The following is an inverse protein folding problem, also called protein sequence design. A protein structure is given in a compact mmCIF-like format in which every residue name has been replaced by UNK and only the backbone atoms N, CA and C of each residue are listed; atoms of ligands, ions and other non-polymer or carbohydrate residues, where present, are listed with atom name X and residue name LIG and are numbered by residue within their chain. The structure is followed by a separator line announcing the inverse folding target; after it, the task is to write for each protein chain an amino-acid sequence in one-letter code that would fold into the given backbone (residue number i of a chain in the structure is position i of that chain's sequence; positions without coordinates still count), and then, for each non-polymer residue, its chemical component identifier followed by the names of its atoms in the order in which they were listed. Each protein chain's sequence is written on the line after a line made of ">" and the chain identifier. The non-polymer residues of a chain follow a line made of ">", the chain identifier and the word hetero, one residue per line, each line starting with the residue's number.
data_IF_556141521058
#
_entry.id   IF_556141521058
#
_cell.length_a   1.000
_cell.length_b   1.000
_cell.length_c   1.000
_cell.angle_alpha   90.00
_cell.angle_beta   90.00
_cell.angle_gamma   90.00
#
_symmetry.space_group_name_H-M   'P 1'
#
loop_
_entity.id
_entity.type
_entity.pdbx_description
1 polymer ?
#
# COMPACT_ATOMS: atom_id res chain seq x y z
N UNK A 1 2.41 25.97 -12.16
CA UNK A 1 1.76 25.31 -10.96
C UNK A 1 3.11 24.47 -10.53
N UNK A 2 3.43 24.58 -8.82
CA UNK A 2 4.29 23.51 -8.42
C UNK A 2 3.88 22.61 -7.98
N UNK A 3 5.05 21.44 -8.52
CA UNK A 3 4.07 19.96 -8.30
C UNK A 3 4.56 19.84 -6.58
N UNK A 4 3.50 19.13 -5.93
CA UNK A 4 4.33 18.76 -4.73
C UNK A 4 5.15 17.82 -4.61
N UNK A 5 5.88 17.72 -3.42
CA UNK A 5 6.94 16.87 -2.85
C UNK A 5 6.36 15.21 -3.18
N UNK A 6 6.86 14.42 -3.72
CA UNK A 6 6.39 12.53 -3.78
C UNK A 6 5.78 12.25 -2.28
N UNK A 7 6.06 13.12 -1.24
CA UNK A 7 5.93 12.71 0.01
C UNK A 7 4.87 12.73 0.23
N UNK A 8 3.87 14.01 -0.59
CA UNK A 8 2.69 15.08 0.05
C UNK A 8 1.84 13.56 -1.07
N UNK A 9 2.14 13.27 -1.72
CA UNK A 9 1.14 12.24 -2.94
C UNK A 9 0.78 10.79 -1.73
N UNK A 10 2.46 10.11 -1.26
CA UNK A 10 1.96 9.05 -0.73
C UNK A 10 1.69 9.10 0.59
N UNK A 11 1.27 10.10 1.58
CA UNK A 11 1.23 10.68 2.73
C UNK A 11 -0.60 10.13 2.98
N UNK A 12 -0.98 11.55 1.15
CA UNK A 12 -2.39 11.66 1.40
C UNK A 12 -2.91 9.92 0.96
N UNK A 13 -2.21 9.09 0.17
CA UNK A 13 -2.89 7.78 0.17
C UNK A 13 -2.78 6.46 1.56
N UNK A 14 -1.82 6.92 2.15
CA UNK A 14 -1.65 6.11 3.32
C UNK A 14 -3.15 6.72 4.17
N UNK A 15 -3.42 7.91 3.94
CA UNK A 15 -4.16 8.07 5.13
C UNK A 15 -5.64 8.16 4.57
N UNK A 16 -5.92 7.78 3.42
CA UNK A 16 -6.92 7.38 2.49
C UNK A 16 -7.31 5.97 2.79
N UNK A 17 -6.39 4.65 3.03
CA UNK A 17 -6.26 3.54 2.99
C UNK A 17 -6.32 3.67 4.36
N UNK A 18 -5.52 4.09 5.24
CA UNK A 18 -5.90 3.61 6.65
C UNK A 18 -7.15 4.01 7.61
N UNK A 19 -7.44 4.70 7.02
CA UNK A 19 -9.30 5.26 6.98
C UNK A 19 -10.09 4.56 6.98
N UNK A 20 -9.59 3.71 5.51
CA UNK A 20 -10.68 3.21 4.91
C UNK A 20 -10.91 1.46 5.46
N UNK A 21 -10.02 0.85 5.95
CA UNK A 21 -9.25 -0.30 6.26
C UNK A 21 -9.75 -0.34 7.64
N UNK A 22 -9.17 1.12 8.48
CA UNK A 22 -9.25 0.86 9.60
C UNK A 22 -8.00 0.59 10.31
N UNK A 23 -6.91 0.76 9.72
CA UNK A 23 -5.73 0.33 10.33
C UNK A 23 -5.03 1.46 10.64
N UNK A 24 -3.69 1.47 10.87
CA UNK A 24 -2.78 2.91 11.33
C UNK A 24 -1.86 2.92 10.29
N UNK A 25 -1.71 4.11 9.81
CA UNK A 25 -0.20 4.38 8.85
C UNK A 25 1.12 4.21 9.94
N UNK A 26 1.52 3.56 9.26
CA UNK A 26 3.25 3.36 9.55
C UNK A 26 3.53 4.86 10.05
N UNK A 27 4.62 5.15 11.17
CA UNK A 27 5.21 5.89 11.32
C UNK A 27 6.73 6.45 10.22
N UNK A 28 6.54 7.31 9.50
CA UNK A 28 7.83 7.44 8.71
C UNK A 28 8.69 7.79 9.58
N UNK A 29 9.67 7.15 10.53
CA UNK A 29 10.66 7.33 11.59
C UNK A 29 11.78 7.70 10.64
N UNK A 30 11.94 7.24 9.19
CA UNK A 30 13.04 7.18 8.68
C UNK A 30 14.28 6.46 9.28
N UNK A 31 13.90 5.63 10.75
CA UNK A 31 14.45 5.13 11.04
C UNK A 31 14.64 3.41 10.79
N UNK A 32 13.67 3.28 10.38
CA UNK A 32 13.40 1.51 10.02
C UNK A 32 13.24 1.95 8.56
N UNK A 33 14.28 0.44 8.27
CA UNK A 33 13.77 0.47 6.68
C UNK A 33 11.98 -0.40 6.50
N UNK A 34 11.74 -0.65 7.23
CA UNK A 34 10.53 -1.44 7.17
C UNK A 34 9.05 -0.59 6.88
N UNK A 35 8.93 0.45 7.03
CA UNK A 35 8.05 1.38 7.54
C UNK A 35 7.61 2.41 6.48
N UNK A 36 8.22 2.34 5.22
CA UNK A 36 7.96 3.73 4.43
C UNK A 36 6.76 2.82 3.69
N UNK A 37 5.84 4.00 4.04
CA UNK A 37 4.70 3.90 3.29
C UNK A 37 3.58 2.93 3.07
N UNK A 38 3.92 2.10 4.45
CA UNK A 38 3.27 1.34 4.78
C UNK A 38 1.49 1.58 5.42
N UNK A 39 0.73 0.75 5.61
CA UNK A 39 -0.70 0.97 6.71
C UNK A 39 -0.61 -0.47 7.17
N UNK A 40 -0.45 -0.07 8.52
CA UNK A 40 -0.87 -2.17 9.38
C UNK A 40 -2.46 -1.38 9.95
N UNK A 41 -2.92 -3.43 9.53
CA UNK A 41 -3.86 -3.93 9.89
C UNK A 41 -3.93 -4.91 11.33
N UNK A 42 -4.29 -5.21 11.87
CA UNK A 42 -4.13 -6.19 12.70
C UNK A 42 -3.20 -8.01 12.03
N UNK A 43 -3.60 -7.90 10.98
CA UNK A 43 -3.29 -9.19 10.17
C UNK A 43 -2.73 -8.68 8.98
N UNK A 44 -3.10 -7.63 8.12
CA UNK A 44 -2.19 -7.33 7.16
C UNK A 44 -1.03 -6.24 7.13
N UNK A 45 -0.38 -6.48 6.16
CA UNK A 45 0.66 -5.63 6.02
C UNK A 45 0.62 -4.97 4.62
N UNK A 46 0.08 -3.30 4.61
CA UNK A 46 -0.18 -3.24 3.39
C UNK A 46 0.72 -1.60 2.75
N UNK A 47 1.23 -2.09 1.64
CA UNK A 47 2.30 -1.52 0.71
C UNK A 47 1.70 -0.64 -0.37
N UNK A 48 1.92 0.59 0.08
CA UNK A 48 1.35 1.78 -0.77
C UNK A 48 1.88 2.09 -2.03
N UNK A 49 1.50 1.82 -3.24
CA UNK A 49 2.57 2.69 -3.50
C UNK A 49 1.13 3.81 -4.58
N UNK A 50 1.92 5.22 -5.39
CA UNK A 50 1.10 6.18 -6.16
C UNK A 50 2.24 6.95 -6.65
N UNK A 51 1.52 7.80 -7.91
CA UNK A 51 1.98 8.27 -8.63
C UNK A 51 1.83 9.75 -8.42
N UNK A 52 3.09 10.95 -8.77
CA UNK A 52 2.66 12.08 -8.03
C UNK A 52 2.03 13.08 -9.05
N UNK A 53 1.80 12.29 -10.51
CA UNK A 53 0.89 12.85 -11.43
C UNK A 53 0.34 12.33 -12.34
N UNK A 54 -1.09 12.64 -12.53
CA UNK A 54 -1.94 10.97 -13.56
C UNK A 54 -1.27 10.35 -14.77
N UNK A 55 -1.47 9.47 -14.83
CA UNK A 55 -0.81 7.86 -15.56
C UNK A 55 -1.86 7.05 -16.11
N UNK A 56 -1.24 6.60 -17.35
CA UNK A 56 -2.32 6.08 -17.38
C UNK A 56 -2.11 4.20 -17.25
N UNK A 57 -0.45 4.09 -16.24
CA UNK A 57 0.23 2.97 -16.49
C UNK A 57 0.37 3.18 -15.27
N UNK A 58 0.78 1.97 -14.11
CA UNK A 58 1.77 1.62 -13.29
C UNK A 58 2.33 0.69 -13.24
N UNK A 59 3.50 0.69 -12.84
CA UNK A 59 4.73 -0.67 -13.28
C UNK A 59 4.64 -1.40 -12.05
N UNK A 60 4.65 -2.20 -11.75
CA UNK A 60 4.41 -3.20 -10.61
C UNK A 60 5.74 -4.01 -10.46
N UNK A 61 6.30 -3.81 -9.57
CA UNK A 61 7.96 -4.18 -9.21
C UNK A 61 7.15 -5.55 -8.21
N UNK A 62 8.16 -7.00 -9.25
CA UNK A 62 8.14 -8.17 -8.14
C UNK A 62 8.88 -8.08 -7.20
N UNK A 63 9.75 -6.65 -6.57
CA UNK A 63 10.19 -6.84 -5.64
C UNK A 63 9.78 -6.57 -4.58
N UNK A 64 8.64 -5.60 -4.67
CA UNK A 64 7.88 -4.42 -3.83
C UNK A 64 6.76 -5.31 -3.58
N UNK A 65 6.19 -7.03 -3.93
CA UNK A 65 5.46 -7.49 -3.44
C UNK A 65 5.92 -8.59 -2.61
N UNK A 66 7.59 -9.43 -3.18
CA UNK A 66 8.44 -9.91 -2.30
C UNK A 66 8.92 -9.46 -0.75
N UNK A 67 9.07 -7.94 -1.21
CA UNK A 67 9.53 -7.27 0.00
C UNK A 67 8.73 -7.26 1.19
N UNK A 68 7.71 -6.98 0.62
CA UNK A 68 6.10 -6.59 1.54
C UNK A 68 5.47 -7.97 2.49
N UNK A 69 6.13 -9.20 1.82
CA UNK A 69 5.70 -10.00 2.03
C UNK A 69 6.61 -10.70 3.40
N UNK A 70 7.85 -10.40 3.22
CA UNK A 70 8.83 -11.04 4.22
C UNK A 70 8.77 -9.58 4.76
N UNK A 71 8.36 -8.47 4.98
CA UNK A 71 8.26 -7.22 6.20
C UNK A 71 6.91 -7.87 6.88
N UNK A 72 6.00 -8.28 6.12
CA UNK A 72 4.68 -8.96 7.40
C UNK A 72 5.03 -10.02 7.86
N UNK A 73 5.71 -10.62 7.19
CA UNK A 73 6.31 -12.09 8.00
C UNK A 73 6.91 -11.57 9.18
N UNK A 74 8.33 -10.75 9.28
CA UNK A 74 8.90 -10.83 10.13
C UNK A 74 8.30 -9.72 11.58
N UNK A 75 6.69 -8.97 10.73
CA UNK A 75 6.01 -8.09 11.62
C UNK A 75 5.05 -9.54 12.47
N UNK A 76 4.76 -10.34 11.76
CA UNK A 76 3.80 -11.24 12.95
C UNK A 76 2.73 -11.22 11.72
N UNK A 77 2.14 -11.05 10.36
CA UNK A 77 1.50 -10.46 10.13
C UNK A 77 1.31 -11.79 9.06
N UNK A 78 -0.26 -12.01 9.12
CA UNK A 78 -0.18 -13.16 8.25
C UNK A 78 -0.83 -13.07 6.56
N UNK A 79 -1.12 -11.73 6.70
CA UNK A 79 -1.31 -11.30 4.90
C UNK A 79 -0.64 -10.14 4.73
N UNK A 80 -0.71 -10.10 3.28
CA UNK A 80 0.26 -8.83 3.07
C UNK A 80 -0.36 -8.42 1.64
N UNK A 81 -0.33 -7.28 0.92
CA UNK A 81 -1.13 -6.64 -0.37
C UNK A 81 -0.47 -5.48 -0.61
N UNK A 82 -0.31 -4.91 -1.85
CA UNK A 82 0.19 -3.67 -2.16
C UNK A 82 -1.16 -2.91 -2.61
N UNK A 83 -1.17 -1.64 -2.52
CA UNK A 83 -2.33 -0.62 -2.80
C UNK A 83 -1.82 0.25 -3.61
N UNK A 84 -2.68 0.31 -4.82
CA UNK A 84 -1.90 1.32 -6.27
C UNK A 84 -2.94 2.45 -6.85
N UNK A 85 -2.41 3.46 -6.94
CA UNK A 85 -3.70 4.35 -7.87
C UNK A 85 -2.29 4.73 -8.99
N UNK A 86 -3.31 5.56 -10.03
CA UNK A 86 -2.68 6.05 -10.95
C UNK A 86 -2.23 7.56 -10.89
N UNK A 87 -2.32 7.77 -9.84
CA UNK A 87 -2.10 9.65 -9.46
C UNK A 87 -3.58 10.38 -9.89
N UNK A 88 -4.36 9.94 -9.71
CA UNK A 88 -5.77 10.73 -10.48
C UNK A 88 -6.14 11.43 -8.80
N UNK A 89 -6.18 12.76 -8.39
CA UNK A 89 -5.78 13.25 -7.19
C UNK A 89 -7.47 13.39 -7.22
N UNK A 90 -7.97 13.55 -8.37
CA UNK A 90 -9.87 13.94 -8.49
C UNK A 90 -10.60 13.04 -8.65
N UNK A 91 -10.06 11.95 -8.78
CA UNK A 91 -10.92 10.83 -9.05
C UNK A 91 -10.78 9.30 -8.31
N UNK A 92 -9.71 9.53 -7.37
CA UNK A 92 -8.88 8.71 -6.79
C UNK A 92 -9.64 6.87 -6.75
N UNK A 93 -8.83 5.89 -7.64
CA UNK A 93 -9.60 5.00 -7.64
C UNK A 93 -8.25 3.84 -7.19
N UNK A 94 -8.31 3.27 -6.07
CA UNK A 94 -7.05 2.41 -5.37
C UNK A 94 -7.35 0.64 -6.15
N UNK A 95 -6.29 0.08 -6.28
CA UNK A 95 -6.01 -0.82 -6.86
C UNK A 95 -5.46 -1.83 -5.46
N UNK A 96 -6.03 -3.63 -5.51
CA UNK A 96 -5.44 -3.76 -4.53
C UNK A 96 -4.59 -5.31 -5.25
N UNK A 97 -3.74 -5.26 -4.73
CA UNK A 97 -2.84 -6.61 -5.52
C UNK A 97 -2.54 -7.61 -4.34
N UNK A 98 -3.09 -8.68 -4.34
CA UNK A 98 -2.93 -9.75 -3.70
C UNK A 98 -2.24 -11.11 -4.18
N UNK A 99 -1.98 -12.27 -3.41
CA UNK A 99 -1.76 -13.20 -4.42
C UNK A 99 -2.99 -13.78 -4.54
N UNK A 100 -3.17 -14.41 -5.87
CA UNK A 100 -4.23 -15.69 -6.24
C UNK A 100 -4.79 -16.62 -4.93
N UNK A 101 -3.58 -17.14 -4.13
CA UNK A 101 -4.03 -17.85 -3.05
C UNK A 101 -4.66 -17.00 -2.17
N UNK A 102 -4.29 -15.79 -1.52
CA UNK A 102 -5.15 -14.84 -0.75
C UNK A 102 -6.62 -14.62 -1.27
N UNK A 103 -6.78 -14.28 -2.67
CA UNK A 103 -7.96 -14.06 -3.06
C UNK A 103 -8.78 -15.12 -3.12
N UNK A 104 -8.47 -16.42 -3.31
CA UNK A 104 -8.92 -18.05 -3.07
C UNK A 104 -9.98 -17.72 -1.56
N UNK A 105 -8.96 -17.12 -0.68
CA UNK A 105 -9.31 -17.67 0.82
C UNK A 105 -10.61 -16.35 0.94
N UNK A 106 -10.57 -15.30 0.44
CA UNK A 106 -11.49 -14.38 0.56
C UNK A 106 -12.75 -14.64 0.01
N UNK A 107 -12.84 -15.37 -1.07
CA UNK A 107 -14.02 -15.68 -1.68
C UNK A 107 -14.93 -16.81 -1.19
N UNK A 108 -13.95 -17.70 -0.36
CA UNK A 108 -14.27 -18.92 0.16
C UNK A 108 -14.62 -19.04 1.73
N UNK A 109 -13.95 -17.91 1.93
CA UNK A 109 -14.19 -17.45 3.61
C UNK A 109 -13.57 -17.99 4.14
N UNK A 110 -12.13 -18.50 3.78
CA UNK A 110 -11.20 -19.43 4.46
C UNK A 110 -9.99 -18.48 5.06
#
# INVERSE_FOLDING_TARGET
>A
MTKRPTRYYSKKQENLIAKELGGNRQPNSGATMFSKGDVVLDDWLIEAKTKTSPSNSMTIHREWLEKNEEEAFAMGKQHSALIFDFGDIHYPQEYVIITLEEFKKLIKGE
#
